data_IF_633618575246
#
_entry.id   IF_633618575246
#
_cell.length_a   1.000
_cell.length_b   1.000
_cell.length_c   1.000
_cell.angle_alpha   90.00
_cell.angle_beta   90.00
_cell.angle_gamma   90.00
#
_symmetry.space_group_name_H-M   'P 1'
#
loop_
_entity.id
_entity.type
_entity.pdbx_description
1 polymer ?
#
# COMPACT_ATOMS: atom_id res chain seq x y z
N UNK A 1 -0.32 -5.04 -0.21
CA UNK A 1 -0.06 -3.52 -0.36
C UNK A 1 -1.02 -2.90 1.22
N UNK A 2 -2.87 -2.88 0.69
CA UNK A 2 -3.31 -1.51 1.45
C UNK A 2 -3.52 -2.78 2.77
N UNK A 3 -3.80 -4.61 2.69
CA UNK A 3 -4.19 -5.13 3.90
C UNK A 3 -2.84 -4.80 4.43
N UNK A 4 -1.60 -5.49 4.55
CA UNK A 4 -0.56 -5.51 5.02
C UNK A 4 -0.46 -3.83 6.08
N UNK A 5 -0.88 -2.60 5.35
CA UNK A 5 -0.70 -0.98 6.07
C UNK A 5 -1.97 -1.57 6.98
N UNK A 6 -3.05 -1.75 6.60
CA UNK A 6 -4.00 -1.66 7.61
C UNK A 6 -3.71 -2.79 9.24
N UNK A 7 -3.34 -3.62 8.71
CA UNK A 7 -2.87 -4.91 9.93
C UNK A 7 -1.16 -4.29 10.64
N UNK A 8 -0.57 -3.61 9.55
CA UNK A 8 0.49 -2.67 10.82
C UNK A 8 0.03 -1.65 11.20
N UNK A 9 -0.81 -0.54 10.39
CA UNK A 9 -1.17 0.17 11.30
C UNK A 9 -2.22 -0.08 12.62
N UNK A 10 -2.91 -0.97 12.52
CA UNK A 10 -3.85 -1.18 14.06
C UNK A 10 -2.67 -2.29 14.96
N UNK A 11 -1.55 -2.95 15.01
CA UNK A 11 -0.60 -3.76 15.31
C UNK A 11 -0.05 -2.21 16.05
N UNK A 12 0.33 -1.52 15.09
CA UNK A 12 0.99 -0.16 16.30
C UNK A 12 -0.11 0.70 16.52
N UNK A 13 -1.35 0.73 16.32
CA UNK A 13 -1.83 1.29 17.65
C UNK A 13 -2.71 0.65 18.76
N UNK A 14 -2.90 1.74 19.60
CA UNK A 14 -3.13 1.54 20.96
C UNK A 14 -5.19 1.27 20.88
N UNK A 15 -5.55 1.63 19.97
CA UNK A 15 -6.94 1.79 20.04
C UNK A 15 -7.72 1.29 18.39
N UNK A 16 -8.92 1.27 18.43
CA UNK A 16 -9.43 0.62 17.13
C UNK A 16 -9.67 1.21 16.05
N UNK A 17 -9.14 2.82 16.08
CA UNK A 17 -9.13 4.10 14.45
C UNK A 17 -8.11 4.26 14.44
N UNK A 18 -7.03 3.61 15.14
CA UNK A 18 -5.39 4.38 14.60
C UNK A 18 -5.17 3.86 13.38
N UNK A 19 -5.05 1.79 13.54
CA UNK A 19 -4.66 1.87 12.31
C UNK A 19 -5.68 1.99 10.79
N UNK A 20 -6.72 2.58 11.25
CA UNK A 20 -7.72 2.97 10.01
C UNK A 20 -7.51 4.62 9.69
N UNK A 21 -7.11 5.30 10.63
CA UNK A 21 -6.66 6.75 10.53
C UNK A 21 -4.92 6.69 10.19
N UNK A 22 -4.18 5.53 9.87
CA UNK A 22 -3.23 5.60 9.43
C UNK A 22 -3.21 5.15 7.69
N UNK A 23 -3.79 4.58 7.64
CA UNK A 23 -4.40 4.13 6.52
C UNK A 23 -4.99 4.91 5.78
N UNK A 24 -5.53 5.95 6.03
CA UNK A 24 -6.13 6.82 5.57
C UNK A 24 -5.42 7.91 4.89
N UNK A 25 -4.47 8.62 6.06
CA UNK A 25 -3.11 9.30 5.62
C UNK A 25 -2.21 8.54 4.53
N UNK A 26 -1.91 7.54 4.73
CA UNK A 26 -1.25 7.17 3.77
C UNK A 26 -1.66 7.10 2.24
N UNK A 27 -2.96 6.83 2.41
CA UNK A 27 -3.55 6.73 1.25
C UNK A 27 -3.55 7.98 0.46
N UNK A 28 -4.13 9.01 1.29
CA UNK A 28 -3.94 10.65 1.08
C UNK A 28 -2.24 10.87 0.67
N UNK A 29 -1.50 10.46 1.27
CA UNK A 29 -0.04 10.82 0.62
C UNK A 29 0.27 10.12 -0.75
N UNK A 30 -0.37 8.54 -0.95
CA UNK A 30 0.04 8.23 -1.89
C UNK A 30 -0.81 8.76 -3.02
N UNK A 31 -2.00 9.24 -3.12
CA UNK A 31 -3.14 9.91 -3.97
C UNK A 31 -2.39 11.26 -4.19
N UNK A 32 -1.60 12.10 -3.40
CA UNK A 32 -0.73 13.76 -3.62
C UNK A 32 0.49 12.81 -4.31
N UNK A 33 1.06 11.95 -4.42
CA UNK A 33 2.01 11.28 -4.81
C UNK A 33 2.02 10.70 -6.39
N UNK A 34 0.55 10.33 -7.00
CA UNK A 34 0.17 10.07 -8.10
C UNK A 34 -0.20 11.09 -8.61
N UNK A 35 0.17 12.42 -8.54
CA UNK A 35 -0.20 13.37 -9.31
C UNK A 35 1.54 13.62 -10.15
N UNK A 36 2.26 13.64 -9.74
CA UNK A 36 3.75 13.72 -10.11
C UNK A 36 3.57 12.66 -11.13
N UNK A 37 4.02 13.10 -12.30
CA UNK A 37 4.24 12.24 -14.11
C UNK A 37 4.92 10.99 -13.63
N UNK A 38 6.51 11.76 -13.02
CA UNK A 38 7.55 10.32 -13.01
C UNK A 38 7.22 9.46 -11.77
N UNK A 39 6.15 9.18 -11.16
CA UNK A 39 5.66 8.48 -9.98
C UNK A 39 4.21 7.80 -10.38
N UNK A 40 3.45 7.52 -11.72
CA UNK A 40 2.42 7.72 -11.66
C UNK A 40 2.25 5.99 -11.67
N UNK A 41 3.44 5.20 -12.49
CA UNK A 41 3.72 3.54 -12.80
C UNK A 41 4.37 3.05 -11.67
N UNK A 42 4.85 3.94 -10.91
CA UNK A 42 5.47 3.22 -9.53
C UNK A 42 5.01 2.84 -8.37
N UNK A 43 3.92 4.03 -8.30
CA UNK A 43 2.96 4.32 -7.00
C UNK A 43 1.85 3.04 -6.90
N UNK A 44 2.00 2.21 -5.95
CA UNK A 44 0.99 1.16 -5.40
C UNK A 44 -0.60 1.39 -5.92
N UNK A 45 -0.95 2.84 -5.69
CA UNK A 45 -2.06 3.57 -5.70
C UNK A 45 -2.52 3.44 -7.28
N UNK A 46 -2.07 3.45 -8.20
CA UNK A 46 -1.95 3.38 -9.67
C UNK A 46 -2.51 1.75 -9.89
N UNK A 47 -2.12 0.86 -9.23
CA UNK A 47 -2.85 -0.58 -9.40
C UNK A 47 -4.84 -0.54 -9.24
N UNK A 48 -5.27 0.44 -8.51
CA UNK A 48 -6.46 0.69 -7.78
C UNK A 48 -6.90 1.45 -9.22
N UNK A 49 -6.72 2.82 -9.11
CA UNK A 49 -6.72 3.51 -10.06
C UNK A 49 -6.90 3.25 -11.26
N UNK A 50 -6.30 2.83 -11.89
CA UNK A 50 -5.83 2.00 -13.51
C UNK A 50 -6.47 0.72 -14.12
N UNK A 51 -7.29 0.38 -12.75
CA UNK A 51 -7.99 -1.14 -12.69
C UNK A 51 -8.84 -1.25 -14.02
N UNK A 52 -9.65 -0.17 -14.39
CA UNK A 52 -9.99 -0.48 -15.54
C UNK A 52 -9.23 -0.73 -17.11
N UNK A 53 -8.48 -0.03 -17.14
CA UNK A 53 -7.51 0.49 -18.54
C UNK A 53 -6.67 -1.11 -18.37
N UNK A 54 -6.30 -1.43 -16.84
CA UNK A 54 -5.89 -3.38 -16.81
C UNK A 54 -6.53 -4.35 -17.57
N UNK A 55 -7.69 -4.10 -17.31
CA UNK A 55 -8.78 -5.22 -17.63
C UNK A 55 -9.14 -4.81 -19.44
N UNK A 56 -9.47 -3.84 -19.92
CA UNK A 56 -9.32 -3.51 -21.07
C UNK A 56 -8.05 -4.03 -22.17
N UNK A 57 -6.74 -3.00 -21.42
CA UNK A 57 -5.80 -3.53 -22.37
C UNK A 57 -4.87 -4.20 -22.12
N UNK A 58 -4.31 -5.06 -21.93
CA UNK A 58 -3.23 -5.78 -21.47
C UNK A 58 -1.61 -5.72 -21.56
N UNK A 59 -1.34 -4.43 -22.42
CA UNK A 59 -0.31 -3.50 -22.27
C UNK A 59 0.13 -2.74 -21.24
N UNK A 60 -1.14 -2.49 -20.58
CA UNK A 60 -1.11 -1.54 -19.61
C UNK A 60 -0.66 -2.06 -17.47
N UNK A 61 -0.66 -3.83 -18.26
CA UNK A 61 -0.55 -4.09 -16.98
C UNK A 61 1.43 -4.25 -16.85
N UNK A 62 2.18 -4.60 -18.25
CA UNK A 62 3.17 -4.42 -18.18
C UNK A 62 4.26 -2.61 -17.51
N UNK A 63 3.46 -1.96 -18.59
CA UNK A 63 3.17 -0.54 -17.52
C UNK A 63 3.63 -0.22 -15.69
N UNK A 64 2.84 -1.04 -15.42
CA UNK A 64 2.23 -1.05 -14.16
C UNK A 64 3.11 -2.22 -13.12
N UNK A 65 3.87 -3.00 -14.01
CA UNK A 65 4.90 -3.90 -13.01
C UNK A 65 5.78 -3.24 -12.23
N UNK A 66 6.55 -1.93 -12.21
CA UNK A 66 7.15 -1.02 -11.18
C UNK A 66 5.93 -1.35 -9.75
N UNK A 67 4.95 -0.65 -10.04
CA UNK A 67 3.95 -0.65 -9.15
C UNK A 67 3.79 -1.77 -8.13
N UNK A 68 3.41 -3.05 -9.13
CA UNK A 68 3.37 -4.39 -8.94
C UNK A 68 4.55 -5.01 -7.70
N UNK A 69 5.63 -4.63 -7.98
CA UNK A 69 6.71 -5.27 -7.02
C UNK A 69 6.64 -4.00 -6.10
N UNK A 70 6.95 -2.93 -6.70
CA UNK A 70 6.58 -2.08 -4.91
C UNK A 70 5.98 -2.67 -4.11
N UNK A 71 3.97 -2.68 -4.39
CA UNK A 71 3.51 -3.05 -3.31
C UNK A 71 3.33 -4.36 -2.69
N UNK A 72 4.39 -5.51 -3.55
CA UNK A 72 4.62 -6.52 -3.11
C UNK A 72 5.34 -6.92 -2.24
N UNK A 73 6.64 -5.75 -2.42
CA UNK A 73 7.72 -5.56 -1.58
C UNK A 73 7.21 -4.83 -0.10
N UNK A 74 6.68 -3.96 -0.31
CA UNK A 74 6.01 -2.90 0.69
C UNK A 74 5.11 -4.20 1.69
N UNK A 75 4.48 -4.54 1.21
CA UNK A 75 3.53 -5.72 1.48
C UNK A 75 3.99 -6.64 2.47
N UNK A 76 5.01 -7.38 2.08
CA UNK A 76 6.16 -8.18 2.75
C UNK A 76 6.45 -7.35 3.74
N UNK A 77 7.45 -6.09 3.99
CA UNK A 77 7.92 -5.52 4.76
C UNK A 77 7.15 -5.14 5.85
N UNK A 78 5.46 -4.14 5.33
CA UNK A 78 4.72 -3.85 6.75
C UNK A 78 4.53 -5.00 7.40
N UNK A 79 3.97 -6.44 6.61
CA UNK A 79 3.55 -7.57 7.23
C UNK A 79 4.39 -8.13 8.36
N UNK A 80 6.02 -8.01 7.72
CA UNK A 80 7.14 -8.10 8.72
C UNK A 80 7.10 -7.26 9.91
N UNK A 81 6.91 -6.44 9.38
CA UNK A 81 7.05 -5.23 10.54
C UNK A 81 5.95 -5.73 11.41
N UNK A 82 4.78 -5.46 11.47
CA UNK A 82 3.99 -6.03 12.08
C UNK A 82 3.54 -7.27 13.38
N UNK A 83 4.41 -7.97 12.55
CA UNK A 83 5.01 -9.41 13.09
C UNK A 83 5.58 -9.29 14.42
N UNK A 84 6.80 -8.44 14.08
CA UNK A 84 8.01 -7.80 15.08
C UNK A 84 7.61 -6.89 16.07
N UNK A 85 6.55 -6.19 15.56
CA UNK A 85 5.66 -5.39 16.75
C UNK A 85 5.26 -6.43 17.53
N UNK A 86 4.18 -6.97 17.11
CA UNK A 86 3.29 -7.71 18.09
C UNK A 86 4.19 -8.62 19.12
N UNK A 87 5.22 -9.50 18.46
CA UNK A 87 6.21 -10.17 18.95
C UNK A 87 6.86 -9.26 20.70
N UNK A 88 7.59 -7.60 20.15
CA UNK A 88 7.98 -6.85 20.89
C UNK A 88 6.66 -6.57 22.51
N UNK A 89 5.58 -6.46 21.96
CA UNK A 89 4.69 -6.04 22.59
C UNK A 89 4.06 -7.08 23.31
N UNK A 90 4.72 -8.31 23.63
CA UNK A 90 4.58 -9.25 24.15
C UNK A 90 3.16 -9.77 24.38
N UNK A 91 2.30 -9.46 23.07
CA UNK A 91 1.02 -10.10 22.75
C UNK A 91 1.12 -11.29 22.22
#
# INVERSE_FOLDING_TARGET
>A
FFLSLIVFGSTLATNNYGGLLLTIVVMALLYLAQMVKSWQHANPVALIGDNMKILVNSDALTKLMPAMVIAVVAAVVLFFAAIKLLDRKKL
#
